data_IF_804152675432
#
_entry.id   IF_804152675432
#
_cell.length_a   1.000
_cell.length_b   1.000
_cell.length_c   1.000
_cell.angle_alpha   90.00
_cell.angle_beta   90.00
_cell.angle_gamma   90.00
#
_symmetry.space_group_name_H-M   'P 1'
#
loop_
_entity.id
_entity.type
_entity.pdbx_description
1 polymer ?
#
# COMPACT_ATOMS: atom_id res chain seq x y z
N UNK A 1 0.41 24.86 0.60
CA UNK A 1 0.95 23.90 -0.28
C UNK A 1 0.41 22.61 0.14
N UNK A 2 0.02 22.53 -0.94
CA UNK A 2 -1.01 20.94 -1.33
C UNK A 2 0.38 19.91 -1.03
N UNK A 3 0.44 19.12 0.34
CA UNK A 3 1.66 18.19 0.57
C UNK A 3 1.38 17.12 -0.19
N UNK A 4 2.19 16.64 -0.59
CA UNK A 4 1.94 15.21 -1.24
C UNK A 4 2.37 14.08 -0.22
N UNK A 5 1.52 13.09 -1.01
CA UNK A 5 1.52 11.71 0.12
C UNK A 5 3.06 11.12 -0.17
N UNK A 6 3.36 10.77 1.31
CA UNK A 6 4.80 9.85 1.36
C UNK A 6 4.37 8.34 1.07
N UNK A 7 4.88 8.00 -0.41
CA UNK A 7 4.81 6.29 -0.52
C UNK A 7 6.52 5.81 0.14
N UNK A 8 6.25 5.55 1.07
CA UNK A 8 7.46 4.35 1.07
C UNK A 8 7.48 3.11 0.25
N UNK A 9 7.87 2.74 -0.38
CA UNK A 9 8.28 1.26 -1.16
C UNK A 9 9.69 0.76 -1.25
N UNK A 10 9.79 -0.26 -1.03
CA UNK A 10 11.41 -0.55 -1.05
C UNK A 10 11.54 -0.73 -2.54
N UNK A 11 12.75 -0.31 -3.50
CA UNK A 11 13.53 -0.60 -4.71
C UNK A 11 13.50 -1.85 -5.51
N UNK A 12 14.12 -2.49 -4.25
CA UNK A 12 14.44 -4.43 -4.12
C UNK A 12 13.76 -4.56 -3.16
N UNK A 13 13.07 -6.24 -3.25
CA UNK A 13 13.12 -7.01 -1.99
C UNK A 13 13.68 -8.23 -2.36
N UNK A 14 14.62 -8.68 -1.48
CA UNK A 14 14.92 -10.51 -1.27
C UNK A 14 14.23 -11.32 -1.48
N UNK A 15 14.36 -12.38 -2.71
CA UNK A 15 13.46 -13.49 -2.73
C UNK A 15 12.91 -14.23 -1.75
N UNK A 16 12.30 -14.20 -1.28
CA UNK A 16 11.52 -15.23 0.05
C UNK A 16 11.61 -14.33 1.45
N UNK A 17 11.69 -12.91 1.19
CA UNK A 17 11.38 -12.06 2.37
C UNK A 17 9.84 -11.24 1.98
N UNK A 18 9.13 -10.62 3.42
CA UNK A 18 8.39 -10.15 2.61
C UNK A 18 8.54 -8.37 2.63
N UNK A 19 7.80 -7.58 1.83
CA UNK A 19 8.10 -6.17 1.02
C UNK A 19 6.66 -5.68 2.41
N UNK A 20 7.30 -4.56 2.58
CA UNK A 20 6.45 -3.76 3.68
C UNK A 20 6.33 -2.51 2.39
N UNK A 21 4.80 -1.97 2.18
CA UNK A 21 4.92 -0.56 1.34
C UNK A 21 3.80 0.04 1.86
N UNK A 22 4.65 1.34 2.46
CA UNK A 22 3.92 2.39 3.23
C UNK A 22 3.46 3.57 2.46
N UNK A 23 1.90 3.98 2.17
CA UNK A 23 1.88 4.98 1.77
C UNK A 23 1.31 6.29 2.86
N UNK A 24 1.37 7.04 3.23
CA UNK A 24 1.38 7.98 4.03
C UNK A 24 0.80 9.27 3.61
N UNK A 25 -0.46 10.15 3.67
CA UNK A 25 -0.99 11.15 3.31
C UNK A 25 -1.58 12.08 4.50
N UNK A 26 -0.77 12.60 5.13
CA UNK A 26 -0.62 13.24 6.46
C UNK A 26 -2.07 14.27 6.97
N UNK A 27 -2.26 14.76 5.44
CA UNK A 27 -3.38 16.35 5.39
C UNK A 27 -4.32 15.74 4.73
N UNK A 28 -4.87 15.16 4.11
CA UNK A 28 -6.44 14.55 3.33
C UNK A 28 -7.38 14.37 4.54
N UNK A 29 -8.29 15.51 4.59
CA UNK A 29 -9.49 15.71 5.53
C UNK A 29 -10.25 15.79 4.10
N UNK A 30 -11.04 14.97 4.09
CA UNK A 30 -11.23 13.42 4.70
C UNK A 30 -10.48 12.48 4.20
N UNK A 31 -10.21 11.38 5.28
CA UNK A 31 -8.91 10.91 5.24
C UNK A 31 -8.90 9.95 4.09
N UNK A 32 -7.97 9.98 3.26
CA UNK A 32 -7.76 9.13 1.69
C UNK A 32 -7.89 7.80 1.98
N UNK A 33 -8.13 7.41 0.80
CA UNK A 33 -8.55 5.46 0.62
C UNK A 33 -6.99 5.37 -0.18
N UNK A 34 -6.66 4.45 0.41
CA UNK A 34 -5.44 4.05 -0.52
C UNK A 34 -5.66 2.77 -1.08
N UNK A 35 -5.12 3.02 -2.72
CA UNK A 35 -5.51 1.67 -3.53
C UNK A 35 -4.24 1.14 -4.04
N UNK A 36 -3.89 0.11 -3.59
CA UNK A 36 -2.31 -0.51 -4.29
C UNK A 36 -2.38 -1.72 -5.42
N UNK A 37 -1.75 -1.38 -6.58
CA UNK A 37 -1.59 -2.49 -7.53
C UNK A 37 -0.40 -3.21 -7.45
N UNK A 38 -0.37 -4.37 -7.81
CA UNK A 38 0.81 -4.61 -8.34
C UNK A 38 0.40 -5.41 -9.67
N UNK A 39 1.02 -5.44 -10.28
CA UNK A 39 1.13 -6.10 -12.01
C UNK A 39 -0.22 -5.06 -12.64
N UNK A 40 -0.38 -4.45 -12.70
CA UNK A 40 -2.03 -3.69 -12.91
C UNK A 40 -3.03 -4.16 -12.42
N UNK A 41 -3.19 -4.99 -11.45
CA UNK A 41 -4.25 -5.55 -10.82
C UNK A 41 -4.60 -5.40 -9.54
N UNK A 42 -5.90 -4.30 -8.57
CA UNK A 42 -5.85 -3.95 -7.96
C UNK A 42 -5.51 -4.69 -6.74
N UNK A 43 -5.00 -4.57 -5.47
CA UNK A 43 -4.82 -5.53 -4.40
C UNK A 43 -6.20 -4.79 -3.49
N UNK A 44 -6.85 -5.87 -3.00
CA UNK A 44 -8.00 -5.81 -2.45
C UNK A 44 -7.85 -6.56 -0.44
N UNK A 45 -8.35 -6.00 0.34
CA UNK A 45 -7.77 -6.73 1.49
C UNK A 45 -8.56 -8.21 1.76
N UNK A 46 -9.90 -8.04 0.70
CA UNK A 46 -10.75 -9.37 1.39
C UNK A 46 -10.96 -10.06 -0.09
N UNK A 47 -9.98 -10.03 -1.13
CA UNK A 47 -9.67 -11.43 -1.61
C UNK A 47 -8.02 -11.92 -1.88
N UNK A 48 -7.76 -12.57 -1.05
CA UNK A 48 -7.17 -13.65 -1.97
C UNK A 48 -6.77 -15.38 -0.61
N UNK A 49 -7.15 -15.96 -0.83
CA UNK A 49 -6.50 -17.48 -0.36
C UNK A 49 -5.24 -17.66 -1.05
N UNK A 50 -4.74 -16.64 -1.71
CA UNK A 50 -3.52 -17.51 -2.52
C UNK A 50 -2.41 -16.53 -2.84
N UNK A 51 -2.21 -15.07 -1.78
CA UNK A 51 -1.35 -14.20 -1.81
C UNK A 51 -1.09 -14.09 -0.15
N UNK A 52 0.29 -14.05 0.30
CA UNK A 52 0.76 -13.48 1.59
C UNK A 52 1.04 -12.13 1.89
N UNK A 53 -0.02 -11.52 1.68
CA UNK A 53 0.24 -9.95 1.86
C UNK A 53 -1.03 -9.51 2.88
N UNK A 54 -0.84 -8.44 3.43
CA UNK A 54 -1.60 -7.64 4.58
C UNK A 54 -1.82 -6.39 3.81
N UNK A 55 -2.91 -6.09 3.24
CA UNK A 55 -3.41 -4.51 2.73
C UNK A 55 -4.42 -3.97 3.79
N UNK A 56 -3.51 -2.64 4.02
CA UNK A 56 -4.67 -1.58 5.05
C UNK A 56 -4.59 -0.91 4.11
N UNK A 57 -6.23 -0.56 3.93
CA UNK A 57 -6.43 0.73 2.57
C UNK A 57 -6.46 1.73 3.72
N UNK A 58 -6.77 1.55 5.27
CA UNK A 58 -6.90 3.25 5.83
C UNK A 58 -5.68 3.34 6.21
N UNK A 59 -4.65 2.67 6.51
CA UNK A 59 -3.44 2.90 7.21
C UNK A 59 -2.24 3.20 5.79
N UNK A 60 -2.44 2.52 4.76
CA UNK A 60 -1.72 2.99 3.24
C UNK A 60 -1.27 1.54 3.31
N UNK A 61 -0.78 0.78 4.02
CA UNK A 61 -0.16 -0.52 4.49
C UNK A 61 -0.30 -1.62 3.52
N UNK A 62 0.95 -2.30 2.74
CA UNK A 62 0.98 -3.45 1.92
C UNK A 62 1.93 -4.59 2.26
#
# INVERSE_FOLDING_TARGET
>A
PAHAPSCEVPETVMRGFSAELRCKDKLSIPAATYSWYKDNKPLHPGNLPEINYTLDSKTGTL
#
